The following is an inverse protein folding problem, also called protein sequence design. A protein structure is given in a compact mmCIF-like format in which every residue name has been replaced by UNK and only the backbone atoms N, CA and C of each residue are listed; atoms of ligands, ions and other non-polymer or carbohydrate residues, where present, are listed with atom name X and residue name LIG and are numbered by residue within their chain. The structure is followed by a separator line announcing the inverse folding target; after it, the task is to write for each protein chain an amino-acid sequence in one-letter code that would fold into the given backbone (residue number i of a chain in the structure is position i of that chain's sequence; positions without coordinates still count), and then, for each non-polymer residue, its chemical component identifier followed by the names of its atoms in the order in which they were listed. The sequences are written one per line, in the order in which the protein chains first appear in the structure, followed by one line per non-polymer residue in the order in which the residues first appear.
data_IF_146968007357
#
_entry.id   IF_146968007357
#
_cell.length_a   1.000
_cell.length_b   1.000
_cell.length_c   1.000
_cell.angle_alpha   90.00
_cell.angle_beta   90.00
_cell.angle_gamma   90.00
#
_symmetry.space_group_name_H-M   'P 1'
#
loop_
_entity.id
_entity.type
_entity.pdbx_description
1 polymer ?
#
# COMPACT_ATOMS: atom_id res chain seq x y z
N UNK A 1 17.73 26.91 -48.73
CA UNK A 1 18.28 27.49 -49.79
C UNK A 1 17.11 27.81 -50.88
N UNK A 2 16.94 29.09 -50.86
CA UNK A 2 15.64 29.36 -51.92
C UNK A 2 16.00 31.03 -51.92
N UNK A 3 16.35 31.04 -52.76
CA UNK A 3 17.03 32.81 -53.24
C UNK A 3 15.43 32.98 -54.49
N UNK A 4 14.57 33.82 -53.83
CA UNK A 4 13.38 34.23 -55.02
C UNK A 4 14.39 35.81 -55.40
N UNK A 5 14.70 35.75 -56.46
CA UNK A 5 14.81 37.39 -57.02
C UNK A 5 13.93 38.01 -57.29
N UNK A 6 13.82 39.22 -56.69
CA UNK A 6 13.04 40.32 -56.64
C UNK A 6 13.78 40.88 -58.17
N UNK A 7 12.82 41.22 -59.27
CA UNK A 7 13.30 42.08 -60.52
C UNK A 7 13.21 43.61 -59.89
N UNK A 8 14.19 44.08 -59.26
CA UNK A 8 13.81 45.59 -59.27
C UNK A 8 14.39 46.25 -61.15
N UNK A 9 13.35 47.02 -61.33
CA UNK A 9 12.99 47.75 -62.74
C UNK A 9 13.84 49.08 -62.26
N UNK A 10 14.91 49.25 -62.80
CA UNK A 10 15.82 49.92 -63.08
C UNK A 10 14.59 51.59 -63.61
N UNK A 11 14.57 52.26 -62.84
CA UNK A 11 14.01 53.30 -63.73
C UNK A 11 14.57 54.33 -64.37
N UNK A 12 14.65 54.54 -65.80
CA UNK A 12 15.34 55.28 -66.51
C UNK A 12 15.77 56.74 -66.62
N UNK A 13 16.77 57.07 -66.11
CA UNK A 13 16.86 58.65 -66.07
C UNK A 13 16.97 59.29 -67.43
N UNK A 14 16.17 59.58 -67.75
CA UNK A 14 16.13 60.36 -69.48
C UNK A 14 15.13 61.10 -69.75
N UNK A 15 14.32 61.34 -68.97
CA UNK A 15 12.88 62.48 -69.11
C UNK A 15 12.81 63.57 -68.77
N UNK A 16 13.97 64.33 -67.72
CA UNK A 16 13.36 65.51 -67.24
C UNK A 16 14.42 66.39 -67.89
N UNK A 17 14.91 66.65 -69.37
CA UNK A 17 15.56 67.23 -69.94
C UNK A 17 14.81 67.94 -70.62
N UNK A 18 13.68 67.96 -71.00
CA UNK A 18 12.51 68.65 -72.42
C UNK A 18 11.30 69.57 -71.92
N UNK A 19 11.21 70.24 -70.94
CA UNK A 19 10.59 70.89 -70.55
C UNK A 19 10.63 72.75 -70.42
N UNK A 20 12.29 72.85 -70.21
CA UNK A 20 12.83 74.08 -70.40
C UNK A 20 12.98 74.95 -71.56
N UNK A 21 13.19 74.01 -72.76
CA UNK A 21 13.60 74.43 -74.30
C UNK A 21 11.70 75.49 -74.61
N UNK A 22 10.73 75.61 -74.12
CA UNK A 22 9.48 76.14 -74.46
C UNK A 22 9.65 77.34 -73.90
N UNK A 23 9.84 77.92 -72.84
CA UNK A 23 9.44 79.49 -72.26
C UNK A 23 10.89 80.31 -73.12
N UNK A 24 11.72 80.30 -73.37
CA UNK A 24 12.63 80.89 -74.34
C UNK A 24 11.97 81.36 -75.40
N UNK A 25 11.86 80.31 -76.01
CA UNK A 25 11.29 80.32 -78.13
C UNK A 25 10.20 81.60 -77.98
N UNK A 26 9.28 82.00 -76.89
CA UNK A 26 8.08 82.81 -76.79
C UNK A 26 8.29 84.31 -76.41
N UNK A 27 9.81 84.73 -76.21
CA UNK A 27 10.09 85.93 -75.73
C UNK A 27 11.27 86.17 -76.89
N UNK A 28 11.72 85.61 -77.79
CA UNK A 28 12.44 86.25 -79.26
C UNK A 28 11.17 86.02 -80.40
N UNK A 29 10.22 85.60 -79.99
CA UNK A 29 9.40 85.34 -81.03
C UNK A 29 8.63 86.74 -81.23
N UNK A 30 8.44 88.01 -80.18
CA UNK A 30 7.52 88.68 -79.81
C UNK A 30 8.08 90.16 -80.26
N UNK A 31 9.32 89.98 -80.69
CA UNK A 31 10.31 91.09 -80.49
C UNK A 31 10.42 91.95 -82.56
N UNK A 32 9.73 90.95 -82.89
CA UNK A 32 10.06 91.26 -84.87
C UNK A 32 8.73 91.62 -85.40
N UNK A 33 7.34 91.79 -84.64
CA UNK A 33 5.85 92.24 -85.49
C UNK A 33 5.51 93.69 -84.37
N UNK A 34 6.19 95.01 -84.11
CA UNK A 34 5.51 96.09 -84.57
C UNK A 34 6.33 97.35 -84.87
N UNK A 35 6.27 97.56 -86.34
CA UNK A 35 6.86 98.43 -87.45
C UNK A 35 6.19 98.62 -88.10
N UNK A 36 5.14 99.50 -87.21
CA UNK A 36 4.22 100.22 -88.12
C UNK A 36 3.04 100.92 -87.54
N UNK A 37 2.45 101.92 -86.73
CA UNK A 37 1.94 102.95 -86.65
C UNK A 37 1.02 102.81 -84.90
N UNK A 38 1.96 103.92 -84.48
CA UNK A 38 1.16 104.80 -83.22
C UNK A 38 0.65 104.52 -81.58
N UNK A 39 1.21 105.21 -80.83
CA UNK A 39 1.39 104.87 -79.66
C UNK A 39 1.50 103.73 -78.71
N UNK A 40 3.05 104.60 -78.05
CA UNK A 40 3.76 103.39 -77.10
C UNK A 40 3.85 102.27 -76.36
N UNK A 41 5.06 101.87 -77.24
CA UNK A 41 5.36 100.64 -77.24
C UNK A 41 7.00 100.44 -76.33
N UNK A 42 7.05 99.92 -75.00
CA UNK A 42 7.89 99.79 -74.50
C UNK A 42 9.81 99.92 -74.98
N UNK A 43 9.88 100.93 -74.00
CA UNK A 43 11.62 101.27 -74.70
C UNK A 43 12.62 100.34 -74.78
N UNK A 44 13.31 99.88 -75.35
CA UNK A 44 14.93 98.86 -75.24
C UNK A 44 15.11 99.01 -74.12
N UNK A 45 15.09 99.70 -72.71
CA UNK A 45 15.30 99.20 -71.45
C UNK A 45 14.03 98.06 -71.02
N UNK A 46 13.05 98.44 -70.93
CA UNK A 46 11.84 98.43 -70.83
C UNK A 46 11.41 96.43 -71.27
N UNK A 47 12.61 96.62 -72.24
CA UNK A 47 12.17 95.23 -72.85
C UNK A 47 13.11 94.24 -72.10
N UNK A 48 14.00 95.19 -71.68
CA UNK A 48 15.80 94.21 -70.96
C UNK A 48 14.90 94.23 -69.75
N UNK A 49 14.29 94.66 -69.27
CA UNK A 49 13.55 94.91 -67.88
C UNK A 49 12.88 93.35 -68.23
N UNK A 50 11.91 93.28 -68.68
CA UNK A 50 11.05 92.56 -69.15
C UNK A 50 12.03 90.71 -69.40
N UNK A 51 12.85 90.94 -70.13
CA UNK A 51 13.37 89.46 -70.49
C UNK A 51 14.15 89.20 -69.11
N UNK A 52 14.46 90.22 -67.91
CA UNK A 52 15.43 90.04 -66.92
C UNK A 52 14.39 89.73 -65.99
N UNK A 53 13.10 89.75 -65.67
CA UNK A 53 11.80 89.51 -64.97
C UNK A 53 11.54 88.07 -65.20
N UNK A 54 11.69 87.79 -66.41
CA UNK A 54 11.26 86.42 -67.44
C UNK A 54 12.35 85.70 -66.43
N UNK A 55 13.83 85.78 -67.08
CA UNK A 55 14.65 85.06 -66.45
C UNK A 55 14.46 84.92 -64.94
N UNK A 56 14.63 85.61 -64.13
CA UNK A 56 14.45 85.80 -62.65
C UNK A 56 13.25 85.06 -62.46
N UNK A 57 12.19 84.72 -63.25
CA UNK A 57 10.74 83.76 -62.97
C UNK A 57 11.25 82.43 -63.59
N UNK A 58 11.81 82.28 -64.46
CA UNK A 58 12.49 80.75 -64.97
C UNK A 58 13.38 80.82 -64.19
N UNK A 59 13.85 81.31 -63.29
CA UNK A 59 15.27 80.60 -62.64
C UNK A 59 14.48 80.22 -61.07
N UNK A 60 13.53 80.85 -60.81
CA UNK A 60 12.57 81.06 -59.72
C UNK A 60 11.64 79.70 -59.88
N UNK A 61 11.08 79.08 -60.60
CA UNK A 61 10.73 77.94 -61.36
C UNK A 61 11.21 76.74 -61.43
N UNK A 62 12.76 77.00 -61.90
CA UNK A 62 13.55 75.77 -61.94
C UNK A 62 14.19 75.24 -60.15
N UNK A 63 14.04 76.81 -59.11
CA UNK A 63 14.48 76.47 -57.82
C UNK A 63 13.42 75.85 -57.32
N UNK A 64 11.88 76.34 -57.59
CA UNK A 64 10.73 75.36 -56.93
C UNK A 64 10.58 74.60 -57.25
N UNK A 65 11.41 73.69 -58.68
CA UNK A 65 11.36 72.07 -59.46
C UNK A 65 12.19 71.62 -58.36
N UNK A 66 13.37 72.37 -58.46
CA UNK A 66 14.92 71.49 -57.31
C UNK A 66 14.15 71.26 -56.31
N UNK A 67 13.36 72.21 -55.65
CA UNK A 67 12.88 72.13 -54.02
C UNK A 67 12.02 71.38 -54.13
N UNK A 68 10.99 70.54 -54.54
CA UNK A 68 9.73 69.66 -55.21
C UNK A 68 10.64 68.32 -55.30
N UNK A 69 11.49 68.12 -56.23
CA UNK A 69 12.26 67.06 -56.50
C UNK A 69 13.27 66.98 -55.04
N UNK A 70 13.40 67.72 -54.52
CA UNK A 70 14.29 67.29 -53.98
C UNK A 70 13.05 67.02 -52.06
N UNK A 71 12.25 67.44 -51.95
CA UNK A 71 11.07 67.16 -50.90
C UNK A 71 10.76 65.70 -51.30
N UNK A 72 10.58 65.23 -52.70
CA UNK A 72 10.18 63.48 -53.14
C UNK A 72 10.75 62.68 -52.96
N UNK A 73 12.42 62.98 -53.28
CA UNK A 73 13.20 62.54 -53.12
C UNK A 73 13.32 62.20 -51.70
N UNK A 74 13.33 63.46 -50.53
CA UNK A 74 13.49 62.74 -49.13
C UNK A 74 12.11 62.26 -48.07
N UNK A 75 10.84 61.90 -49.27
CA UNK A 75 9.74 61.56 -48.55
C UNK A 75 9.91 59.90 -49.41
N UNK A 76 10.81 59.49 -50.84
CA UNK A 76 10.97 58.35 -50.86
C UNK A 76 12.60 57.85 -49.87
N UNK A 77 13.30 58.54 -49.34
CA UNK A 77 13.97 57.99 -48.67
C UNK A 77 13.33 57.79 -46.66
N UNK A 78 12.35 58.44 -46.73
CA UNK A 78 11.71 58.43 -45.38
C UNK A 78 11.29 57.30 -45.33
N UNK A 79 10.20 57.05 -46.77
CA UNK A 79 9.67 55.65 -46.81
C UNK A 79 10.34 54.41 -46.65
N UNK A 80 10.98 54.44 -47.35
CA UNK A 80 12.53 53.49 -47.70
C UNK A 80 13.14 53.04 -46.35
N UNK A 81 13.13 54.15 -45.07
CA UNK A 81 13.47 54.07 -43.86
C UNK A 81 12.36 53.59 -43.28
N UNK A 82 10.93 53.69 -42.90
CA UNK A 82 10.32 53.23 -42.29
C UNK A 82 9.76 52.21 -42.90
N UNK A 83 10.00 51.50 -44.15
CA UNK A 83 9.47 50.28 -44.30
C UNK A 83 10.82 49.23 -43.78
N UNK A 84 12.10 49.86 -43.64
CA UNK A 84 13.27 48.76 -43.75
C UNK A 84 13.36 48.67 -41.98
N UNK A 85 12.65 49.86 -41.32
CA UNK A 85 12.56 49.58 -39.95
C UNK A 85 11.42 48.56 -39.57
N UNK A 86 10.02 48.79 -40.36
CA UNK A 86 9.34 47.89 -40.36
C UNK A 86 9.56 46.02 -40.62
N UNK A 87 10.04 45.62 -41.64
CA UNK A 87 10.39 44.67 -41.88
C UNK A 87 11.89 44.07 -40.37
N UNK A 88 12.30 45.23 -40.13
CA UNK A 88 13.57 44.65 -39.35
C UNK A 88 12.64 44.13 -37.52
N UNK A 89 11.41 45.15 -37.37
CA UNK A 89 10.90 44.91 -36.16
C UNK A 89 10.14 43.61 -36.36
N UNK A 90 9.78 43.42 -37.60
CA UNK A 90 8.88 42.02 -37.71
C UNK A 90 9.84 40.97 -37.87
N UNK A 91 10.96 41.26 -38.08
CA UNK A 91 12.23 39.84 -38.06
C UNK A 91 12.68 39.41 -36.70
N UNK A 92 12.64 40.77 -36.30
CA UNK A 92 12.81 40.66 -34.44
C UNK A 92 11.69 39.59 -33.63
N UNK A 93 10.31 40.21 -34.10
CA UNK A 93 9.54 39.53 -33.66
C UNK A 93 9.13 37.75 -33.99
N UNK A 94 9.38 37.32 -35.54
CA UNK A 94 9.56 36.37 -35.99
C UNK A 94 10.83 35.66 -35.30
N UNK A 95 11.91 35.96 -35.01
CA UNK A 95 13.02 35.17 -34.14
C UNK A 95 12.43 35.14 -32.31
N UNK A 96 11.88 36.01 -32.50
CA UNK A 96 11.45 35.85 -30.80
C UNK A 96 10.62 34.92 -30.47
N UNK A 97 9.50 34.94 -31.22
CA UNK A 97 8.36 33.88 -31.50
C UNK A 97 8.87 32.36 -32.14
N UNK A 98 10.34 32.00 -32.83
CA UNK A 98 10.62 30.89 -32.93
C UNK A 98 11.72 30.39 -31.46
N UNK A 99 11.88 31.51 -30.74
CA UNK A 99 13.09 31.22 -29.85
C UNK A 99 11.70 30.41 -28.42
N UNK A 100 10.82 30.93 -28.27
CA UNK A 100 9.62 30.75 -27.67
C UNK A 100 9.32 29.48 -28.07
N UNK A 101 8.77 29.41 -29.12
CA UNK A 101 8.53 28.03 -29.73
C UNK A 101 9.42 26.72 -29.29
N UNK A 102 11.02 26.82 -29.54
CA UNK A 102 12.01 26.40 -29.15
C UNK A 102 12.34 25.50 -27.64
N UNK A 103 11.53 27.02 -26.55
CA UNK A 103 12.15 26.26 -25.49
C UNK A 103 10.61 25.64 -24.65
N UNK A 104 9.15 25.52 -25.45
CA UNK A 104 7.97 25.03 -25.02
C UNK A 104 8.13 23.80 -26.01
N UNK A 105 8.91 23.22 -27.13
CA UNK A 105 9.29 21.78 -27.70
C UNK A 105 9.98 21.42 -26.19
N UNK A 106 11.12 22.11 -25.91
CA UNK A 106 12.30 21.65 -24.99
C UNK A 106 11.65 21.21 -23.64
N UNK A 107 10.49 22.09 -23.02
CA UNK A 107 9.94 21.58 -22.31
C UNK A 107 8.71 20.47 -22.42
N UNK A 108 8.44 20.15 -23.51
CA UNK A 108 7.46 19.13 -23.89
C UNK A 108 8.45 18.14 -23.71
N UNK A 109 9.37 18.27 -24.66
CA UNK A 109 10.20 16.83 -24.35
C UNK A 109 11.43 16.41 -22.98
N UNK A 110 11.17 17.54 -21.93
CA UNK A 110 11.23 17.03 -20.74
C UNK A 110 10.32 16.30 -20.50
N UNK A 111 9.28 16.62 -20.04
CA UNK A 111 7.78 16.53 -19.13
C UNK A 111 7.41 14.68 -19.69
N UNK A 112 7.56 14.47 -21.36
CA UNK A 112 7.95 13.33 -21.56
C UNK A 112 8.97 12.41 -20.86
N UNK A 113 9.81 12.66 -20.86
CA UNK A 113 11.21 12.32 -20.06
C UNK A 113 10.65 12.18 -18.56
N UNK A 114 9.96 12.80 -18.24
CA UNK A 114 10.01 12.76 -16.31
C UNK A 114 8.83 11.61 -16.41
N UNK A 115 7.89 11.63 -17.35
CA UNK A 115 6.46 11.00 -17.00
C UNK A 115 6.98 9.54 -17.59
N UNK A 116 7.37 8.95 -18.42
CA UNK A 116 8.73 7.94 -18.48
C UNK A 116 8.94 7.36 -17.99
N UNK A 117 9.80 8.12 -16.59
CA UNK A 117 10.54 7.86 -15.37
C UNK A 117 10.07 7.33 -14.94
N UNK A 118 8.87 8.03 -14.00
CA UNK A 118 8.02 7.67 -13.53
C UNK A 118 7.06 6.29 -13.87
N UNK A 119 6.70 5.97 -14.60
CA UNK A 119 6.13 5.09 -16.00
C UNK A 119 6.44 3.91 -15.15
N UNK A 120 8.32 4.31 -15.61
CA UNK A 120 8.77 2.96 -15.01
C UNK A 120 9.27 2.47 -13.78
N UNK A 121 9.10 3.43 -12.75
CA UNK A 121 8.89 3.13 -11.33
C UNK A 121 7.97 2.93 -10.71
N UNK A 122 6.89 3.12 -11.25
CA UNK A 122 5.54 2.41 -10.94
C UNK A 122 5.16 1.24 -11.58
N UNK A 123 5.52 0.81 -12.68
CA UNK A 123 5.34 -0.21 -12.99
C UNK A 123 6.30 -1.46 -12.28
N UNK A 124 7.07 -0.89 -12.18
CA UNK A 124 8.27 -2.27 -11.19
C UNK A 124 7.85 -2.06 -9.55
N UNK A 125 6.59 -0.93 -9.29
CA UNK A 125 6.16 -0.95 -8.10
C UNK A 125 4.87 -2.20 -8.24
N UNK A 126 4.57 -2.14 -9.49
CA UNK A 126 2.82 -2.73 -9.36
C UNK A 126 3.52 -4.27 -9.91
N UNK A 127 4.73 -4.58 -10.46
CA UNK A 127 5.00 -5.75 -10.32
C UNK A 127 5.67 -6.80 -9.48
N UNK A 128 6.64 -6.00 -8.27
CA UNK A 128 6.75 -6.03 -7.13
C UNK A 128 5.77 -6.64 -5.98
N UNK A 129 4.25 -5.88 -6.20
CA UNK A 129 3.38 -6.23 -5.63
C UNK A 129 2.66 -7.56 -5.73
N UNK A 130 2.28 -7.90 -6.94
CA UNK A 130 1.66 -8.98 -8.27
C UNK A 130 2.85 -10.09 -7.78
N UNK A 131 4.16 -10.15 -7.40
CA UNK A 131 4.78 -11.29 -7.27
C UNK A 131 5.20 -11.48 -5.75
N UNK A 132 4.57 -10.67 -4.94
CA UNK A 132 4.53 -10.83 -3.21
C UNK A 132 3.26 -11.40 -3.44
N UNK A 133 2.30 -11.07 -3.88
CA UNK A 133 0.87 -11.48 -3.68
C UNK A 133 0.77 -13.36 -4.22
N UNK A 134 1.58 -13.55 -5.42
CA UNK A 134 1.78 -14.43 -6.03
C UNK A 134 2.14 -15.81 -4.75
N UNK A 135 3.42 -15.50 -4.20
CA UNK A 135 4.39 -15.62 -2.59
C UNK A 135 3.62 -16.02 -1.75
N UNK A 136 2.59 -15.16 -1.40
CA UNK A 136 1.71 -15.29 -0.36
C UNK A 136 0.63 -16.37 -0.43
N UNK A 137 0.15 -16.20 -1.74
CA UNK A 137 -1.07 -17.74 -2.52
C UNK A 137 -0.38 -18.89 -2.44
N UNK A 138 1.23 -18.97 -2.79
CA UNK A 138 1.88 -20.45 -2.48
C UNK A 138 1.77 -21.03 -1.49
N UNK A 139 2.29 -20.22 -0.43
CA UNK A 139 2.27 -20.28 1.21
C UNK A 139 0.69 -20.92 1.56
N UNK A 140 0.18 -20.06 1.37
CA UNK A 140 -1.39 -20.24 1.78
C UNK A 140 -1.55 -21.53 1.01
N UNK A 141 -1.41 -21.82 -0.50
CA UNK A 141 -1.87 -23.37 -0.94
C UNK A 141 -0.85 -25.04 -0.82
N UNK A 142 0.36 -24.66 0.20
CA UNK A 142 0.79 -25.46 0.82
C UNK A 142 0.19 -26.07 1.97
N UNK A 143 0.00 -25.30 3.27
CA UNK A 143 -0.88 -25.31 4.44
C UNK A 143 -1.94 -25.76 4.23
N UNK A 144 -2.58 -25.28 2.69
CA UNK A 144 -3.89 -25.69 2.48
C UNK A 144 -4.29 -27.22 2.47
N UNK A 145 -3.07 -27.81 2.02
CA UNK A 145 -3.34 -28.82 0.65
C UNK A 145 -3.55 -30.27 1.53
N UNK A 146 -3.95 -30.08 2.69
CA UNK A 146 -4.77 -31.61 3.39
C UNK A 146 -5.82 -30.75 3.81
N UNK A 147 -6.47 -29.44 3.80
CA UNK A 147 -7.52 -29.34 4.52
C UNK A 147 -8.84 -29.09 3.55
N UNK A 148 -9.70 -29.66 3.54
CA UNK A 148 -10.59 -29.38 2.64
C UNK A 148 -11.96 -28.18 3.11
N UNK A 149 -11.54 -28.35 4.06
CA UNK A 149 -12.54 -27.20 4.97
C UNK A 149 -12.40 -25.32 4.18
N UNK A 150 -10.86 -25.29 4.22
CA UNK A 150 -10.18 -23.66 4.02
C UNK A 150 -10.15 -23.43 2.47
N UNK A 151 -11.19 -24.46 1.44
CA UNK A 151 -10.81 -24.00 0.11
C UNK A 151 -11.36 -22.83 -0.21
N UNK A 152 -12.33 -22.48 0.43
CA UNK A 152 -13.27 -21.11 0.04
C UNK A 152 -12.49 -19.98 0.16
N UNK A 153 -11.77 -20.13 1.29
CA UNK A 153 -10.81 -18.73 2.10
C UNK A 153 -9.41 -18.87 0.94
N UNK A 154 -8.95 -20.09 0.44
CA UNK A 154 -7.83 -20.10 -0.30
C UNK A 154 -8.46 -19.86 -1.75
N UNK A 155 -9.65 -19.76 -2.29
CA UNK A 155 -10.29 -19.31 -3.51
C UNK A 155 -9.80 -18.33 -3.22
N UNK A 156 -10.44 -17.45 -2.06
CA UNK A 156 -10.84 -16.30 -2.20
C UNK A 156 -8.62 -15.17 -2.15
N UNK A 157 -8.18 -15.78 -1.39
CA UNK A 157 -6.33 -15.75 -1.78
C UNK A 157 -6.10 -15.30 -3.31
N UNK A 158 -6.33 -16.63 -3.79
CA UNK A 158 -6.26 -16.75 -5.55
C UNK A 158 -6.84 -15.66 -6.37
N UNK A 159 -8.59 -15.14 -5.87
CA UNK A 159 -8.87 -14.27 -6.50
C UNK A 159 -8.08 -12.92 -6.63
N UNK A 160 -7.93 -12.84 -4.76
CA UNK A 160 -6.99 -11.01 -4.94
C UNK A 160 -5.19 -11.20 -5.52
N UNK A 161 -4.48 -12.27 -5.87
CA UNK A 161 -3.35 -12.58 -6.30
C UNK A 161 -3.59 -12.71 -7.60
N UNK A 162 -4.69 -12.98 -8.27
CA UNK A 162 -4.78 -12.46 -9.60
C UNK A 162 -5.33 -11.12 -10.26
N UNK A 163 -6.14 -10.69 -9.28
CA UNK A 163 -6.11 -9.10 -9.48
C UNK A 163 -4.67 -8.16 -9.11
N UNK A 164 -4.03 -9.04 -8.14
CA UNK A 164 -2.59 -7.94 -8.13
C UNK A 164 -1.59 -8.06 -9.49
N UNK A 165 -1.96 -9.69 -10.02
CA UNK A 165 -1.50 -9.80 -11.07
C UNK A 165 -2.10 -8.83 -12.82
N UNK A 166 -3.25 -8.74 -12.29
CA UNK A 166 -4.11 -8.30 -13.57
C UNK A 166 -3.84 -6.71 -13.68
N UNK A 167 -3.39 -5.89 -12.32
CA UNK A 167 -3.05 -4.62 -12.14
C UNK A 167 -1.88 -4.44 -12.98
N UNK A 168 -1.09 -5.36 -12.78
CA UNK A 168 0.78 -5.45 -12.78
C UNK A 168 0.55 -5.79 -14.46
N UNK A 169 -0.22 -6.26 -15.24
CA UNK A 169 -0.14 -6.42 -16.54
C UNK A 169 -1.09 -5.40 -17.02
N UNK A 170 -1.96 -4.33 -16.68
CA UNK A 170 -2.19 -2.91 -16.69
C UNK A 170 -1.09 -1.79 -16.88
N UNK A 171 -0.51 -1.88 -15.99
CA UNK A 171 0.93 -1.00 -15.82
C UNK A 171 1.91 -1.41 -16.57
N UNK A 172 1.88 -2.76 -17.34
CA UNK A 172 2.73 -2.93 -18.55
C UNK A 172 2.29 -2.53 -20.04
N UNK A 173 1.00 -2.42 -19.55
CA UNK A 173 0.46 -2.31 -21.29
C UNK A 173 0.85 -0.64 -21.08
N UNK A 174 0.05 0.15 -19.82
CA UNK A 174 0.25 1.41 -20.01
C UNK A 174 2.13 2.14 -20.23
N UNK A 175 3.15 1.11 -19.36
CA UNK A 175 4.45 1.38 -19.98
C UNK A 175 4.83 1.42 -21.64
N UNK A 176 4.52 0.28 -22.14
CA UNK A 176 4.60 0.70 -23.47
C UNK A 176 3.78 1.62 -24.25
N UNK A 177 2.46 2.25 -24.43
CA UNK A 177 2.10 3.09 -24.62
C UNK A 177 2.96 4.71 -24.69
N UNK A 178 3.64 5.21 -23.21
CA UNK A 178 4.03 5.81 -22.64
C UNK A 178 5.93 5.65 -23.67
N UNK A 179 6.33 4.78 -24.01
CA UNK A 179 7.60 4.47 -24.52
C UNK A 179 7.07 4.62 -25.84
N UNK A 180 6.20 4.57 -26.29
CA UNK A 180 5.93 4.90 -28.18
C UNK A 180 5.94 6.39 -28.38
N UNK A 181 4.72 7.30 -27.41
CA UNK A 181 5.24 8.16 -27.55
C UNK A 181 6.67 9.39 -27.24
N UNK A 182 7.13 8.44 -26.15
CA UNK A 182 8.95 8.68 -26.00
C UNK A 182 9.24 8.71 -27.35
N UNK A 183 9.37 7.84 -27.94
CA UNK A 183 10.12 7.26 -29.18
C UNK A 183 9.38 8.25 -30.92
N UNK A 184 7.87 8.42 -30.79
CA UNK A 184 7.94 9.41 -31.85
C UNK A 184 7.95 10.78 -31.38
N UNK A 185 8.08 10.91 -30.25
CA UNK A 185 8.45 12.78 -29.90
C UNK A 185 10.13 12.78 -30.57
N UNK A 186 10.80 11.92 -30.77
CA UNK A 186 12.39 11.93 -30.81
C UNK A 186 12.40 13.02 -32.82
N UNK A 187 11.26 12.30 -33.29
CA UNK A 187 11.55 12.94 -34.34
C UNK A 187 10.42 13.88 -35.07
N UNK A 188 9.55 14.26 -34.03
CA UNK A 188 8.78 15.48 -34.14
C UNK A 188 9.23 16.92 -33.98
N UNK A 189 9.15 17.62 -34.77
CA UNK A 189 9.41 18.87 -35.30
C UNK A 189 8.52 19.97 -34.59
N UNK A 190 7.02 19.86 -34.49
CA UNK A 190 6.44 20.50 -34.36
C UNK A 190 5.93 20.72 -33.34
N UNK A 191 5.47 21.51 -32.56
CA UNK A 191 5.28 22.22 -31.18
C UNK A 191 3.85 21.36 -30.57
N UNK A 192 2.87 21.53 -31.52
CA UNK A 192 1.41 20.35 -31.59
C UNK A 192 1.75 18.85 -31.00
N UNK A 193 2.85 18.25 -31.87
CA UNK A 193 3.23 16.82 -31.78
C UNK A 193 3.87 16.13 -30.70
N UNK A 194 4.94 16.99 -30.11
CA UNK A 194 5.19 16.71 -29.12
C UNK A 194 4.73 16.82 -28.09
N UNK A 195 3.16 18.10 -28.19
CA UNK A 195 2.70 18.53 -26.78
C UNK A 195 1.49 17.68 -27.10
N UNK A 196 1.34 16.84 -27.99
CA UNK A 196 0.22 15.52 -27.93
C UNK A 196 0.95 14.44 -27.25
N UNK A 197 2.51 14.33 -27.64
CA UNK A 197 2.91 13.13 -27.43
C UNK A 197 3.40 13.32 -25.33
N UNK A 198 3.59 14.20 -25.10
CA UNK A 198 3.76 14.62 -24.31
C UNK A 198 2.42 14.55 -22.87
N UNK A 199 0.96 14.85 -23.63
CA UNK A 199 0.00 14.23 -22.95
C UNK A 199 -0.43 12.94 -23.14
N UNK A 200 0.25 12.44 -23.78
CA UNK A 200 0.09 11.15 -23.78
C UNK A 200 0.95 10.39 -23.06
N UNK A 201 1.88 10.67 -22.51
CA UNK A 201 2.96 10.16 -21.62
C UNK A 201 2.51 10.25 -20.30
N UNK A 202 1.76 11.35 -19.94
CA UNK A 202 1.39 11.98 -18.69
C UNK A 202 -0.22 11.24 -18.41
N UNK A 203 -1.11 10.49 -19.50
CA UNK A 203 -1.58 9.72 -19.26
C UNK A 203 -1.43 8.80 -18.60
N UNK A 204 -0.72 8.17 -19.69
CA UNK A 204 -0.43 6.82 -19.20
C UNK A 204 0.39 6.67 -17.89
N UNK A 205 1.59 8.01 -17.31
CA UNK A 205 1.88 7.55 -16.06
C UNK A 205 0.74 8.01 -14.96
N UNK A 206 -0.44 8.18 -15.34
CA UNK A 206 -1.65 8.67 -14.70
C UNK A 206 -1.82 7.14 -13.91
N UNK A 207 -2.20 5.98 -14.98
CA UNK A 207 -2.72 4.93 -15.24
C UNK A 207 -2.06 4.05 -14.97
N UNK A 208 -0.65 4.26 -15.03
CA UNK A 208 0.36 3.12 -14.40
C UNK A 208 0.38 3.58 -12.36
N UNK A 209 0.35 4.70 -12.08
CA UNK A 209 -0.10 5.03 -10.94
C UNK A 209 -1.20 4.43 -10.22
N UNK A 210 -2.42 4.36 -10.86
CA UNK A 210 -3.85 4.33 -10.95
C UNK A 210 -3.76 2.20 -10.58
N UNK A 211 -2.87 1.31 -11.40
CA UNK A 211 -3.08 0.41 -11.60
C UNK A 211 -1.63 -0.20 -10.62
N UNK A 212 -0.71 0.33 -10.65
CA UNK A 212 0.00 -0.10 -9.19
C UNK A 212 -0.66 0.27 -7.78
N UNK A 213 -1.25 1.75 -7.72
CA UNK A 213 -2.36 1.24 -6.42
C UNK A 213 -3.47 0.16 -6.33
N UNK A 214 -3.88 -0.42 -7.51
CA UNK A 214 -4.26 -1.48 -7.19
C UNK A 214 -3.49 -2.78 -7.17
N UNK A 215 -2.50 -2.73 -7.37
CA UNK A 215 -1.85 -4.05 -7.58
C UNK A 215 -1.51 -3.69 -5.93
N UNK A 216 -0.84 -2.77 -5.50
CA UNK A 216 -0.48 -2.74 -3.71
C UNK A 216 -1.75 -3.39 -3.21
N UNK A 217 -3.01 -3.05 -3.00
CA UNK A 217 -4.14 -3.10 -2.76
C UNK A 217 -4.76 -4.62 -2.43
N UNK A 218 -4.44 -5.31 -3.86
CA UNK A 218 -4.20 -6.67 -4.34
C UNK A 218 -3.73 -7.26 -3.29
N UNK A 219 -2.23 -7.23 -3.36
CA UNK A 219 -1.43 -7.50 -2.50
C UNK A 219 -1.62 -7.84 -0.98
N UNK A 220 -2.02 -6.80 -0.35
CA UNK A 220 -2.60 -6.52 0.67
C UNK A 220 -3.88 -7.56 1.32
N UNK A 221 -4.74 -7.60 0.17
CA UNK A 221 -6.04 -8.46 0.69
C UNK A 221 -5.35 -9.70 0.31
N UNK A 222 -4.52 -10.40 -0.65
CA UNK A 222 -3.98 -11.50 -0.44
C UNK A 222 -3.34 -12.16 0.55
N UNK A 223 -2.95 -11.02 1.48
CA UNK A 223 -1.62 -11.62 2.51
C UNK A 223 -2.91 -11.84 3.52
N UNK A 224 -3.48 -10.59 3.59
CA UNK A 224 -4.75 -11.27 4.69
C UNK A 224 -5.34 -11.91 4.59
N UNK A 225 -6.05 -12.25 3.18
CA UNK A 225 -6.10 -13.83 3.00
C UNK A 225 -5.49 -15.07 3.04
N UNK A 226 -4.57 -15.17 3.03
CA UNK A 226 -3.35 -15.87 3.55
C UNK A 226 -3.55 -16.30 4.74
N UNK A 227 -3.35 -15.43 5.84
CA UNK A 227 -3.20 -15.18 6.68
C UNK A 227 -4.66 -15.79 7.60
N UNK A 228 -5.59 -15.49 7.14
CA UNK A 228 -6.94 -16.52 7.39
C UNK A 228 -6.59 -17.71 7.08
N UNK A 229 -5.96 -18.17 5.65
CA UNK A 229 -5.80 -19.70 5.85
C UNK A 229 -5.30 -20.51 6.76
N UNK A 230 -3.89 -19.69 7.36
CA UNK A 230 -3.11 -20.20 8.23
C UNK A 230 -3.89 -20.18 9.39
N UNK A 231 -4.95 -19.55 9.86
CA UNK A 231 -5.55 -19.33 11.40
C UNK A 231 -6.59 -20.77 11.34
N UNK A 232 -7.15 -20.64 9.66
CA UNK A 232 -8.40 -21.60 9.69
C UNK A 232 -7.89 -23.32 9.65
N UNK A 233 -6.59 -23.72 9.28
CA UNK A 233 -5.58 -24.66 8.58
C UNK A 233 -5.57 -24.97 10.33
N UNK A 234 -5.12 -24.18 10.99
CA UNK A 234 -4.58 -24.55 12.58
C UNK A 234 -5.89 -25.14 13.15
N UNK A 235 -6.83 -24.51 12.53
CA UNK A 235 -8.38 -24.88 14.03
C UNK A 235 -8.52 -26.31 13.04
N UNK A 236 -8.27 -26.60 11.95
CA UNK A 236 -8.73 -27.94 11.01
C UNK A 236 -7.95 -28.55 11.59
N UNK A 237 -6.51 -28.55 12.05
CA UNK A 237 -5.48 -29.64 12.82
C UNK A 237 -5.94 -30.01 14.16
N UNK A 238 -6.60 -28.87 14.60
CA UNK A 238 -6.87 -29.27 16.22
C UNK A 238 -8.34 -30.23 15.77
N UNK A 239 -9.07 -29.82 15.35
CA UNK A 239 -10.36 -30.46 14.93
C UNK A 239 -10.30 -31.56 14.39
N UNK A 240 -9.11 -32.20 13.72
CA UNK A 240 -8.85 -33.78 13.47
C UNK A 240 -8.98 -34.93 14.64
N UNK A 241 -8.24 -34.08 15.81
CA UNK A 241 -8.13 -34.54 17.21
C UNK A 241 -9.97 -34.54 17.95
N UNK A 242 -9.75 -33.21 17.93
CA UNK A 242 -11.08 -32.65 19.08
C UNK A 242 -12.36 -32.29 18.31
N UNK A 243 -12.97 -32.45 19.16
CA UNK A 243 -14.25 -32.08 18.74
C UNK A 243 -15.21 -31.56 19.94
N UNK A 244 -15.47 -29.95 19.86
CA UNK A 244 -16.10 -29.31 20.50
C UNK A 244 -17.41 -29.33 20.94
N UNK A 245 -18.08 -29.49 22.11
CA UNK A 245 -19.20 -30.12 23.04
C UNK A 245 -19.29 -28.97 23.37
N UNK A 246 -21.29 -28.47 23.55
CA UNK A 246 -22.10 -27.96 24.02
C UNK A 246 -22.24 -28.45 25.78
N UNK A 247 -22.99 -27.69 26.56
CA UNK A 247 -23.52 -28.16 27.88
C UNK A 247 -24.29 -29.27 27.87
N UNK A 248 -24.68 -29.54 26.74
CA UNK A 248 -25.82 -30.82 26.59
C UNK A 248 -24.91 -31.92 26.06
N UNK A 249 -23.65 -31.89 25.78
CA UNK A 249 -22.73 -33.03 25.19
C UNK A 249 -23.19 -32.89 23.89
N UNK A 250 -23.53 -32.13 23.32
CA UNK A 250 -23.85 -32.36 21.54
C UNK A 250 -22.53 -31.50 20.75
N UNK A 251 -22.64 -31.76 19.64
CA UNK A 251 -21.16 -31.52 18.82
C UNK A 251 -21.35 -30.45 18.48
N UNK A 252 -20.52 -29.29 18.86
CA UNK A 252 -20.91 -28.24 18.12
C UNK A 252 -19.80 -27.72 16.53
N UNK A 253 -20.00 -26.72 15.83
CA UNK A 253 -19.15 -26.20 14.78
C UNK A 253 -17.75 -26.17 15.16
N UNK A 254 -16.79 -26.46 14.51
CA UNK A 254 -15.33 -25.92 14.90
C UNK A 254 -14.80 -24.74 15.38
N UNK A 255 -15.67 -23.56 14.23
CA UNK A 255 -15.70 -21.83 14.55
C UNK A 255 -16.85 -21.66 15.80
N UNK A 256 -17.24 -22.68 16.52
CA UNK A 256 -17.79 -22.34 17.57
C UNK A 256 -16.60 -21.68 18.69
N UNK A 257 -16.97 -20.42 19.36
CA UNK A 257 -16.27 -19.44 19.97
C UNK A 257 -16.29 -20.02 21.44
N UNK A 258 -17.33 -20.45 22.04
CA UNK A 258 -17.54 -21.03 23.53
C UNK A 258 -17.70 -22.75 23.38
N UNK A 259 -17.42 -23.28 24.25
CA UNK A 259 -18.22 -25.24 24.49
C UNK A 259 -17.49 -25.32 25.97
N UNK A 260 -18.36 -26.63 26.51
CA UNK A 260 -18.42 -27.03 27.73
C UNK A 260 -17.34 -27.80 27.99
N UNK A 261 -17.09 -28.80 26.64
CA UNK A 261 -16.47 -30.15 26.79
C UNK A 261 -15.37 -30.11 25.21
N UNK A 262 -14.26 -31.32 25.35
CA UNK A 262 -13.95 -31.64 24.23
C UNK A 262 -13.97 -32.94 24.02
N UNK A 263 -14.50 -33.84 23.58
CA UNK A 263 -14.23 -35.15 22.91
C UNK A 263 -13.06 -35.16 22.16
N UNK A 264 -12.07 -36.04 22.77
CA UNK A 264 -10.56 -36.42 21.99
C UNK A 264 -11.17 -37.81 20.92
N UNK A 265 -11.11 -37.54 19.81
CA UNK A 265 -11.05 -38.74 18.74
C UNK A 265 -10.28 -39.90 18.62
N UNK A 266 -8.98 -39.73 19.43
CA UNK A 266 -7.97 -40.62 19.90
C UNK A 266 -8.22 -41.12 20.76
N UNK A 267 -8.57 -40.98 21.82
CA UNK A 267 -8.74 -41.96 22.92
C UNK A 267 -10.85 -42.31 22.92
N UNK A 268 -11.15 -41.23 22.50
CA UNK A 268 -12.60 -41.55 23.37
C UNK A 268 -12.93 -40.84 24.40
N UNK A 269 -12.19 -39.98 24.88
CA UNK A 269 -12.07 -39.19 26.50
C UNK A 269 -12.88 -37.79 25.91
N UNK A 270 -13.76 -37.27 27.35
CA UNK A 270 -14.42 -35.95 27.18
C UNK A 270 -13.73 -35.94 28.30
N UNK A 271 -13.05 -34.01 27.63
CA UNK A 271 -12.72 -33.48 28.72
C UNK A 271 -13.38 -32.17 29.31
N UNK A 272 -13.62 -32.08 30.19
CA UNK A 272 -13.76 -30.82 30.89
C UNK A 272 -13.17 -29.36 30.53
N UNK A 273 -14.19 -27.96 29.86
CA UNK A 273 -13.38 -27.18 29.99
C UNK A 273 -14.08 -26.24 31.24
N UNK A 274 -13.12 -25.62 32.13
CA UNK A 274 -13.26 -24.65 32.63
C UNK A 274 -13.54 -23.38 32.70
N UNK A 275 -14.76 -22.82 33.20
CA UNK A 275 -15.12 -21.18 33.24
C UNK A 275 -14.40 -20.82 33.41
N UNK A 276 -14.60 -19.25 33.22
CA UNK A 276 -13.96 -17.91 33.89
C UNK A 276 -14.95 -17.34 34.52
N UNK A 277 -15.94 -17.54 35.59
CA UNK A 277 -17.10 -16.78 35.87
C UNK A 277 -17.22 -16.51 37.65
N UNK A 278 -16.36 -17.18 38.10
CA UNK A 278 -16.07 -17.44 39.34
C UNK A 278 -17.00 -18.82 40.08
N UNK A 279 -17.89 -19.07 39.05
CA UNK A 279 -18.93 -20.30 39.78
C UNK A 279 -17.67 -21.43 40.45
N UNK A 280 -18.12 -22.53 40.72
CA UNK A 280 -17.40 -23.59 41.30
C UNK A 280 -16.23 -24.23 40.36
N UNK A 281 -16.56 -23.93 39.02
CA UNK A 281 -16.09 -24.95 37.90
C UNK A 281 -14.76 -23.65 37.14
N UNK A 282 -14.74 -22.81 38.15
CA UNK A 282 -13.76 -21.18 37.32
C UNK A 282 -12.20 -21.92 37.29
N UNK A 283 -11.54 -21.61 36.50
CA UNK A 283 -10.07 -22.77 35.85
C UNK A 283 -9.55 -21.76 37.10
N UNK A 284 -9.39 -20.41 37.87
CA UNK A 284 -8.55 -20.04 38.54
C UNK A 284 -8.77 -20.77 40.16
N UNK A 285 -10.03 -21.47 40.70
CA UNK A 285 -9.73 -22.72 41.66
C UNK A 285 -8.78 -23.45 41.26
N UNK A 286 -8.68 -23.56 42.98
CA UNK A 286 -7.63 -24.84 43.19
C UNK A 286 -8.27 -25.89 44.69
N UNK A 287 -7.53 -27.21 44.17
CA UNK A 287 -8.32 -28.22 45.08
C UNK A 287 -7.00 -28.47 45.67
N UNK A 288 -7.42 -29.39 46.69
CA UNK A 288 -6.88 -29.99 47.98
C UNK A 288 -6.91 -31.02 47.03
N UNK A 289 -5.67 -32.00 46.74
CA UNK A 289 -6.09 -33.12 45.63
C UNK A 289 -6.83 -34.64 46.50
N UNK A 290 -7.07 -34.85 47.63
CA UNK A 290 -7.33 -35.62 48.35
C UNK A 290 -8.61 -35.31 49.48
N UNK A 291 -9.73 -36.00 49.77
CA UNK A 291 -10.37 -35.73 50.73
C UNK A 291 -10.00 -36.99 51.46
N UNK A 292 -9.40 -37.23 52.59
CA UNK A 292 -8.67 -37.41 53.48
C UNK A 292 -9.15 -36.99 54.89
N UNK A 293 -9.68 -37.77 55.36
CA UNK A 293 -9.85 -37.43 57.26
C UNK A 293 -11.05 -36.45 57.45
N UNK A 294 -11.55 -36.15 58.41
CA UNK A 294 -12.82 -35.31 58.86
C UNK A 294 -11.54 -34.57 59.51
N UNK A 295 -12.07 -32.94 59.21
CA UNK A 295 -11.23 -31.44 59.76
C UNK A 295 -10.61 -31.07 58.50
N UNK A 296 -10.79 -31.29 57.12
CA UNK A 296 -9.94 -30.32 56.36
C UNK A 296 -11.29 -30.36 55.16
N UNK A 297 -12.55 -29.58 55.43
CA UNK A 297 -13.23 -28.94 54.95
C UNK A 297 -13.24 -27.40 55.00
N UNK A 298 -12.19 -27.03 54.89
CA UNK A 298 -12.37 -25.73 54.56
C UNK A 298 -12.15 -24.76 53.01
N UNK A 299 -12.49 -24.12 53.09
CA UNK A 299 -12.67 -23.37 51.48
C UNK A 299 -11.46 -22.23 51.51
N UNK A 300 -10.04 -22.36 52.43
CA UNK A 300 -9.62 -21.47 52.17
C UNK A 300 -7.74 -22.23 52.45
N UNK A 301 -6.75 -21.66 51.97
CA UNK A 301 -5.64 -21.98 52.35
C UNK A 301 -4.69 -21.45 53.86
N UNK A 302 -3.61 -22.34 54.23
CA UNK A 302 -3.34 -21.89 55.14
C UNK A 302 -2.62 -21.01 55.28
N UNK A 303 -2.73 -19.85 54.40
CA UNK A 303 -2.45 -18.17 54.20
C UNK A 303 -3.59 -17.55 53.97
N UNK A 304 -5.00 -18.13 53.93
CA UNK A 304 -5.85 -17.44 53.75
C UNK A 304 -6.65 -17.01 52.80
N UNK A 305 -5.87 -17.65 51.63
CA UNK A 305 -6.39 -17.19 49.91
C UNK A 305 -7.38 -18.73 49.59
N UNK A 306 -8.48 -18.09 49.16
CA UNK A 306 -9.73 -18.81 48.57
C UNK A 306 -8.90 -19.74 47.35
N UNK A 307 -9.60 -21.10 48.08
CA UNK A 307 -9.25 -22.30 46.76
C UNK A 307 -10.69 -22.37 45.85
N UNK A 308 -11.69 -22.72 46.69
CA UNK A 308 -13.01 -22.76 45.85
C UNK A 308 -14.11 -21.93 46.39
N UNK A 309 -14.77 -21.67 45.18
CA UNK A 309 -16.68 -21.02 45.79
C UNK A 309 -17.82 -22.29 45.20
N UNK A 310 -18.54 -22.30 46.12
CA UNK A 310 -19.78 -22.91 45.41
C UNK A 310 -19.96 -24.23 46.02
N UNK A 311 -18.17 -24.76 46.49
CA UNK A 311 -18.71 -26.04 47.35
C UNK A 311 -18.40 -26.13 49.37
N UNK A 312 -18.89 -27.00 49.42
CA UNK A 312 -18.88 -27.04 51.45
C UNK A 312 -16.94 -27.36 51.70
N UNK A 313 -16.35 -28.08 50.87
CA UNK A 313 -15.12 -28.64 50.96
C UNK A 313 -14.58 -28.10 49.45
N UNK A 314 -13.62 -27.81 49.43
CA UNK A 314 -12.79 -27.49 47.97
C UNK A 314 -11.61 -28.83 47.84
N UNK A 315 -12.15 -29.61 48.03
CA UNK A 315 -11.04 -31.14 47.54
C UNK A 315 -11.50 -31.31 46.06
N UNK A 316 -10.59 -32.58 45.15
CA UNK A 316 -11.03 -33.05 43.84
C UNK A 316 -12.51 -33.67 43.83
N UNK A 317 -12.36 -34.49 45.06
CA UNK A 317 -13.55 -34.98 44.69
C UNK A 317 -14.86 -34.31 44.87
N UNK A 318 -14.89 -33.38 45.49
CA UNK A 318 -15.98 -32.77 45.86
C UNK A 318 -16.38 -31.75 44.98
N UNK A 319 -15.99 -31.64 44.20
CA UNK A 319 -15.51 -31.20 43.07
C UNK A 319 -15.89 -32.10 41.76
N UNK A 320 -15.32 -33.01 41.68
CA UNK A 320 -15.95 -34.37 40.68
C UNK A 320 -17.56 -34.34 41.00
N UNK A 321 -17.45 -34.31 42.26
CA UNK A 321 -19.03 -35.01 42.38
C UNK A 321 -20.17 -33.65 42.71
N UNK A 322 -19.53 -32.71 42.49
CA UNK A 322 -20.30 -31.40 41.83
C UNK A 322 -20.38 -31.37 40.35
N UNK A 323 -19.23 -31.58 39.34
CA UNK A 323 -19.87 -31.91 38.41
C UNK A 323 -20.25 -32.93 37.78
N UNK A 324 -20.10 -34.16 38.11
CA UNK A 324 -21.38 -35.33 37.96
C UNK A 324 -23.02 -35.02 38.43
N UNK A 325 -23.19 -34.15 39.62
CA UNK A 325 -24.44 -33.61 39.82
C UNK A 325 -25.12 -32.79 39.02
N UNK A 326 -24.24 -31.58 38.21
CA UNK A 326 -24.64 -30.78 37.37
C UNK A 326 -24.84 -31.46 35.99
N UNK A 327 -24.42 -32.61 35.65
CA UNK A 327 -24.41 -33.22 34.42
C UNK A 327 -24.36 -32.84 33.19
N UNK A 328 -22.74 -32.38 33.47
CA UNK A 328 -21.83 -31.84 32.44
C UNK A 328 -22.11 -32.32 31.16
N UNK A 329 -22.33 -31.53 30.09
CA UNK A 329 -21.85 -32.21 28.53
C UNK A 329 -22.35 -33.58 28.58
N UNK A 330 -24.28 -33.33 28.95
CA UNK A 330 -25.00 -34.68 29.72
C UNK A 330 -24.38 -35.98 30.05
N UNK A 331 -23.03 -35.71 31.39
CA UNK A 331 -22.10 -36.84 31.32
C UNK A 331 -22.33 -36.42 32.91
N UNK A 332 -22.25 -37.76 33.74
CA UNK A 332 -22.57 -37.82 35.16
C UNK A 332 -21.07 -38.88 35.77
N UNK A 333 -20.32 -39.56 34.76
CA UNK A 333 -19.33 -40.46 35.21
C UNK A 333 -17.91 -39.54 35.11
N UNK A 334 -17.74 -38.44 35.32
CA UNK A 334 -16.92 -37.45 35.24
C UNK A 334 -16.15 -37.93 36.44
N UNK A 335 -14.52 -38.04 36.32
CA UNK A 335 -13.58 -38.48 37.26
C UNK A 335 -12.14 -37.57 36.72
N UNK A 336 -11.51 -37.90 37.94
CA UNK A 336 -10.49 -37.30 38.43
C UNK A 336 -8.99 -37.98 36.87
N UNK A 337 -8.51 -37.21 35.86
CA UNK A 337 -7.77 -37.88 34.77
C UNK A 337 -6.31 -38.97 35.45
N UNK A 338 -6.23 -39.62 34.79
CA UNK A 338 -4.65 -40.20 35.05
C UNK A 338 -3.54 -39.46 34.42
N UNK A 339 -2.46 -39.66 35.22
CA UNK A 339 -1.23 -39.29 34.72
C UNK A 339 -1.10 -39.14 33.25
N UNK A 340 -1.17 -40.42 32.25
CA UNK A 340 -0.98 -40.35 31.30
C UNK A 340 -1.86 -40.40 30.01
N UNK A 341 -3.65 -39.80 30.86
CA UNK A 341 -4.47 -39.31 30.57
C UNK A 341 -4.15 -37.40 29.88
N UNK A 342 -3.57 -37.13 31.29
CA UNK A 342 -2.86 -35.91 30.96
C UNK A 342 -2.02 -35.43 30.38
N UNK A 343 -0.77 -36.65 30.25
CA UNK A 343 0.11 -36.57 29.10
C UNK A 343 -0.34 -37.20 27.93
N UNK A 344 -1.24 -37.61 27.72
CA UNK A 344 -1.69 -37.60 26.03
C UNK A 344 -2.21 -36.37 25.33
N UNK A 345 -3.10 -35.29 26.20
CA UNK A 345 -2.73 -34.17 25.62
C UNK A 345 -2.05 -33.20 25.33
N UNK A 346 -1.12 -33.15 26.42
CA UNK A 346 0.36 -32.78 26.21
C UNK A 346 0.97 -32.58 24.87
N UNK A 347 1.23 -31.13 24.37
CA UNK A 347 2.30 -30.95 22.92
C UNK A 347 3.68 -30.23 23.20
N UNK A 348 4.19 -30.63 22.11
CA UNK A 348 5.43 -29.32 22.02
C UNK A 348 4.93 -28.51 21.30
N UNK A 349 4.96 -27.19 21.77
CA UNK A 349 4.87 -26.06 21.03
C UNK A 349 5.66 -25.48 20.14
N UNK A 350 5.72 -24.44 19.29
CA UNK A 350 6.65 -23.90 18.21
C UNK A 350 8.12 -23.70 19.42
N UNK A 351 9.37 -24.16 19.05
CA UNK A 351 10.62 -23.92 19.92
C UNK A 351 10.68 -24.13 21.18
N UNK A 352 9.80 -25.66 21.31
CA UNK A 352 9.80 -26.22 22.74
C UNK A 352 9.10 -25.33 23.39
N UNK A 353 8.58 -24.56 23.11
CA UNK A 353 8.24 -23.73 24.54
C UNK A 353 7.05 -24.33 25.20
N UNK A 354 6.57 -23.61 26.84
CA UNK A 354 5.52 -24.41 27.12
C UNK A 354 4.97 -23.09 27.11
N UNK A 355 3.18 -23.34 27.87
CA UNK A 355 2.98 -24.39 28.25
C UNK A 355 2.60 -25.46 26.98
N UNK A 356 3.23 -26.61 27.26
CA UNK A 356 3.14 -27.95 26.93
C UNK A 356 1.83 -28.47 26.51
N UNK A 357 0.54 -27.57 26.21
CA UNK A 357 -0.38 -28.16 25.85
C UNK A 357 -1.17 -26.96 24.60
N UNK A 358 -2.01 -27.45 23.61
CA UNK A 358 -2.68 -26.70 22.46
C UNK A 358 -3.15 -25.29 23.52
N UNK A 359 -3.09 -24.30 23.18
CA UNK A 359 -3.96 -23.04 23.96
C UNK A 359 -4.95 -22.92 23.06
N UNK A 360 -5.41 -23.24 21.71
CA UNK A 360 -6.29 -23.33 21.08
C UNK A 360 -7.02 -23.80 21.44
N UNK A 361 -6.95 -25.27 21.63
CA UNK A 361 -7.90 -26.33 22.11
C UNK A 361 -8.06 -26.21 23.54
N UNK A 362 -7.33 -25.76 24.16
CA UNK A 362 -7.00 -25.88 25.91
C UNK A 362 -6.71 -24.34 26.31
N UNK A 363 -7.84 -23.04 25.91
CA UNK A 363 -7.70 -21.97 26.17
C UNK A 363 -7.88 -21.96 28.20
N UNK A 364 -8.27 -22.37 28.79
CA UNK A 364 -8.63 -22.24 30.42
C UNK A 364 -7.46 -23.54 30.56
N UNK A 365 -6.57 -23.69 30.26
CA UNK A 365 -4.88 -23.82 30.80
C UNK A 365 -4.43 -22.51 31.66
N UNK A 366 -4.11 -22.86 32.92
CA UNK A 366 -3.69 -21.84 33.68
C UNK A 366 -1.90 -22.60 33.76
N UNK A 367 -1.31 -21.36 33.18
CA UNK A 367 0.56 -21.30 33.45
C UNK A 367 0.79 -20.75 34.31
N UNK A 368 1.17 -21.36 35.02
CA UNK A 368 2.39 -20.70 35.92
C UNK A 368 3.02 -21.70 36.67
N UNK A 369 4.56 -21.51 35.88
CA UNK A 369 5.59 -22.88 35.99
C UNK A 369 5.71 -23.03 37.28
N UNK A 370 5.91 -24.02 37.88
CA UNK A 370 5.82 -24.47 39.58
C UNK A 370 5.06 -24.35 40.41
N UNK A 371 3.65 -23.53 40.10
CA UNK A 371 2.64 -23.24 40.63
C UNK A 371 1.35 -23.87 40.37
N UNK A 372 1.55 -24.61 39.05
CA UNK A 372 0.12 -24.67 38.27
C UNK A 372 -0.16 -25.80 37.88
N UNK A 373 0.41 -27.21 38.86
CA UNK A 373 0.12 -28.70 38.57
C UNK A 373 -1.08 -28.81 38.46
N UNK A 374 -1.68 -29.83 37.45
CA UNK A 374 -3.16 -30.60 37.55
C UNK A 374 -3.01 -31.60 38.50
N UNK A 375 -4.36 -32.23 38.78
CA UNK A 375 -4.53 -33.11 39.96
C UNK A 375 -4.55 -34.45 38.82
N UNK A 376 -3.84 -35.35 39.25
CA UNK A 376 -4.36 -36.53 38.54
C UNK A 376 -4.01 -38.19 39.86
N UNK A 377 -4.70 -39.04 39.26
CA UNK A 377 -5.30 -40.30 39.97
C UNK A 377 -4.19 -40.88 40.49
N UNK A 378 -3.97 -41.04 41.65
CA UNK A 378 -3.19 -41.91 42.27
C UNK A 378 -3.05 -43.64 41.64
N UNK A 379 -2.89 -44.11 41.05
CA UNK A 379 -3.40 -45.29 40.92
C UNK A 379 -2.18 -46.37 41.71
N UNK A 380 -1.51 -45.85 42.16
CA UNK A 380 -0.78 -46.71 43.65
C UNK A 380 -1.49 -47.54 44.84
N UNK A 381 -1.73 -48.94 44.71
CA UNK A 381 -2.02 -49.12 45.90
C UNK A 381 -1.38 -49.70 46.71
N UNK A 382 -0.48 -49.39 46.81
CA UNK A 382 0.72 -50.03 47.42
C UNK A 382 0.99 -49.65 48.66
N UNK A 383 1.63 -49.85 49.71
CA UNK A 383 1.99 -49.10 52.00
C UNK A 383 2.65 -47.87 50.92
N UNK A 384 3.74 -47.49 49.80
CA UNK A 384 3.82 -46.75 49.79
C UNK A 384 2.87 -45.58 48.41
N UNK A 385 1.41 -45.77 48.35
CA UNK A 385 0.43 -45.21 47.96
C UNK A 385 0.51 -44.01 47.95
N UNK A 386 0.82 -43.46 49.29
CA UNK A 386 1.15 -41.99 50.07
C UNK A 386 2.31 -41.45 49.81
N UNK A 387 3.37 -42.02 48.75
CA UNK A 387 4.35 -40.93 48.78
C UNK A 387 5.00 -40.38 47.09
N UNK A 388 3.79 -40.99 46.40
CA UNK A 388 4.27 -40.87 44.26
C UNK A 388 2.83 -39.98 44.20
N UNK A 389 2.43 -39.01 44.94
CA UNK A 389 1.36 -38.71 43.95
C UNK A 389 1.63 -37.36 42.72
N UNK A 390 2.33 -37.90 41.47
CA UNK A 390 1.89 -37.18 40.56
C UNK A 390 1.55 -36.51 39.84
N UNK A 391 1.09 -35.25 39.75
CA UNK A 391 0.13 -34.36 39.05
C UNK A 391 0.95 -33.94 37.91
N UNK A 392 1.13 -32.96 36.90
CA UNK A 392 1.17 -32.63 35.40
C UNK A 392 1.06 -30.80 35.16
N UNK A 393 2.45 -30.50 35.28
CA UNK A 393 2.17 -28.97 35.12
C UNK A 393 3.13 -28.94 33.42
N UNK A 394 2.05 -28.25 32.92
CA UNK A 394 2.66 -28.17 31.54
C UNK A 394 3.75 -26.91 31.36
N UNK A 395 3.56 -26.12 32.19
CA UNK A 395 4.84 -24.88 32.41
C UNK A 395 6.01 -25.34 32.18
N UNK A 396 6.40 -26.70 32.59
CA UNK A 396 7.82 -26.78 32.96
C UNK A 396 8.69 -27.05 31.38
N UNK A 397 10.17 -26.54 31.35
CA UNK A 397 10.48 -27.07 30.69
C UNK A 397 11.08 -28.22 30.33
N UNK A 398 11.29 -28.58 29.20
CA UNK A 398 11.82 -29.98 28.57
C UNK A 398 13.06 -30.32 29.04
N UNK A 399 13.17 -31.51 29.43
CA UNK A 399 14.54 -32.10 30.08
C UNK A 399 15.57 -31.91 28.86
N UNK A 400 16.66 -31.42 28.96
CA UNK A 400 17.64 -31.28 28.39
C UNK A 400 17.46 -30.41 26.83
N UNK A 401 16.20 -29.94 26.77
CA UNK A 401 16.03 -28.92 25.83
C UNK A 401 15.42 -29.68 24.58
N UNK A 402 15.30 -31.30 24.73
CA UNK A 402 15.18 -32.15 23.48
C UNK A 402 13.93 -32.67 23.55
N UNK A 403 13.10 -31.93 22.34
CA UNK A 403 11.77 -32.02 21.83
C UNK A 403 11.27 -33.20 21.22
N UNK A 404 11.24 -34.39 22.11
CA UNK A 404 10.51 -35.29 22.10
C UNK A 404 9.35 -35.93 22.69
N UNK A 405 8.69 -36.43 22.29
CA UNK A 405 6.93 -36.80 23.42
C UNK A 405 7.46 -37.29 24.62
N UNK A 406 8.61 -38.63 24.62
CA UNK A 406 9.37 -39.26 25.49
C UNK A 406 9.84 -37.86 26.75
N UNK A 407 10.52 -37.05 26.56
CA UNK A 407 11.51 -36.05 27.31
C UNK A 407 9.91 -35.15 27.66
N UNK A 408 8.58 -34.75 26.55
CA UNK A 408 7.75 -33.90 27.44
C UNK A 408 7.21 -34.79 28.41
N UNK A 409 6.77 -35.45 28.02
CA UNK A 409 6.46 -36.51 29.05
C UNK A 409 6.64 -36.51 30.44
N UNK A 410 8.15 -36.89 30.27
CA UNK A 410 8.68 -37.18 31.96
C UNK A 410 8.89 -35.21 32.38
N UNK A 411 9.17 -34.60 31.50
CA UNK A 411 9.06 -33.41 32.06
C UNK A 411 7.99 -32.46 32.81
N UNK A 412 6.89 -33.24 32.13
CA UNK A 412 5.88 -32.42 32.71
C UNK A 412 5.26 -33.21 33.95
N UNK A 413 5.57 -34.55 33.97
CA UNK A 413 5.65 -34.49 35.45
C UNK A 413 6.02 -34.25 36.53
N UNK A 414 4.94 -34.15 37.71
CA UNK A 414 5.51 -33.17 39.10
C UNK A 414 5.21 -33.78 40.26
N UNK A 415 5.70 -34.19 40.99
CA UNK A 415 5.02 -34.43 42.36
C UNK A 415 4.34 -33.38 43.51
N UNK A 416 3.45 -33.31 43.75
CA UNK A 416 2.40 -32.41 43.86
C UNK A 416 2.78 -32.00 45.35
N UNK A 417 3.47 -32.25 46.48
CA UNK A 417 4.13 -32.16 46.99
C UNK A 417 4.79 -30.67 47.25
N UNK A 418 5.36 -30.77 45.89
CA UNK A 418 5.94 -29.12 45.99
C UNK A 418 5.01 -28.02 45.13
N UNK A 419 3.45 -28.38 45.31
CA UNK A 419 2.73 -27.69 44.80
C UNK A 419 1.32 -27.90 46.14
N UNK A 420 1.42 -26.82 46.46
CA UNK A 420 0.58 -26.06 47.66
C UNK A 420 0.66 -25.62 48.93
N UNK A 421 0.24 -26.05 50.02
CA UNK A 421 0.45 -26.02 51.31
C UNK A 421 1.24 -26.54 51.91
N UNK A 422 2.33 -26.13 52.49
CA UNK A 422 3.10 -26.82 53.58
C UNK A 422 3.11 -26.00 54.90
N UNK A 423 2.04 -26.34 55.89
CA UNK A 423 1.99 -25.81 57.13
C UNK A 423 3.09 -25.76 57.82
N UNK A 424 4.44 -26.63 58.20
CA UNK A 424 4.99 -26.34 58.91
C UNK A 424 6.63 -26.43 58.07
N UNK A 425 6.24 -26.33 57.06
CA UNK A 425 7.83 -25.38 56.32
C UNK A 425 8.54 -26.69 56.15
N UNK A 426 8.04 -27.73 56.73
CA UNK A 426 9.28 -29.00 56.57
C UNK A 426 8.93 -29.92 54.88
N UNK A 427 9.98 -30.15 54.34
CA UNK A 427 10.06 -30.66 52.83
C UNK A 427 9.40 -32.37 53.13
N UNK A 428 9.84 -32.86 54.49
CA UNK A 428 9.45 -34.34 54.41
C UNK A 428 9.46 -34.90 55.20
N UNK A 429 8.04 -34.36 56.11
CA UNK A 429 7.16 -35.19 56.77
C UNK A 429 5.88 -35.41 55.84
N UNK A 430 5.78 -37.18 55.21
CA UNK A 430 4.63 -37.24 55.16
C UNK A 430 3.89 -37.83 55.87
N UNK A 431 3.93 -38.07 57.57
CA UNK A 431 3.51 -38.98 57.97
C UNK A 431 2.09 -37.81 58.98
N UNK A 432 2.06 -36.47 58.40
CA UNK A 432 0.83 -35.72 59.09
C UNK A 432 0.22 -34.67 58.17
N UNK A 433 -1.03 -35.03 57.16
CA UNK A 433 -1.43 -33.75 57.26
C UNK A 433 -1.19 -32.55 55.88
N UNK A 434 -0.11 -33.73 54.94
CA UNK A 434 -0.31 -33.00 53.57
C UNK A 434 -1.16 -32.52 52.87
N UNK A 435 -1.52 -31.35 52.52
CA UNK A 435 -2.11 -30.39 51.80
C UNK A 435 -1.92 -30.10 50.61
N UNK A 436 -1.85 -30.66 49.53
CA UNK A 436 -1.39 -30.54 48.47
C UNK A 436 -2.29 -30.21 47.71
N UNK A 437 -2.23 -29.01 46.81
CA UNK A 437 -3.30 -27.87 46.26
C UNK A 437 -3.35 -28.12 44.63
N UNK A 438 -3.71 -28.67 43.78
CA UNK A 438 -3.28 -28.77 42.68
C UNK A 438 -5.16 -27.76 41.81
N UNK A 439 -4.61 -27.76 40.56
CA UNK A 439 -5.55 -27.67 39.68
C UNK A 439 -6.68 -28.78 39.25
N UNK A 440 -7.72 -28.63 38.92
CA UNK A 440 -8.31 -29.59 38.51
C UNK A 440 -8.83 -29.55 36.77
N UNK A 441 -8.83 -30.62 36.25
CA UNK A 441 -9.42 -30.88 34.54
C UNK A 441 -10.32 -32.46 34.73
N UNK A 442 -11.48 -32.16 34.91
CA UNK A 442 -11.95 -33.67 34.77
C UNK A 442 -12.25 -34.34 33.37
N UNK A 443 -12.19 -35.19 33.83
CA UNK A 443 -12.04 -36.46 32.15
C UNK A 443 -13.08 -37.80 32.65
N UNK A 444 -14.25 -37.81 31.60
CA UNK A 444 -15.17 -38.86 31.01
C UNK A 444 -15.41 -39.95 30.11
N UNK A 445 -15.49 -40.88 30.28
CA UNK A 445 -14.76 -42.12 29.17
C UNK A 445 -16.24 -42.63 28.37
N UNK A 446 -17.63 -42.30 28.91
CA UNK A 446 -18.77 -42.50 28.40
C UNK A 446 -19.86 -41.56 28.41
#
# INVERSE_FOLDING_TARGET
MNMNSVKVHTFNKTSIAKQGQSLLASIVMSALLTACGGSSGPSAEELAAQAAIAAQAAADKAAADAAIAAAIAKAAADKAAADAKAAADKAAADAKAEEERQAKIAAARKDIKDSVGQVETDTKAAQSASAIAGYSLLQAKQQASAYAEVANTLAKTQAFADQAKQAAEQALAQKALATTAATSAESAETLEAVTAFAQQAKNAALRVKEARTAAEQARDATQKAADQVSAEVKIAEAARRYTKLDSGGNELPLTANAWSCLKDKQTGLVWEMKTSDGSFRDKTWRYRHMHNYGGYGNTVDTKGQVLCRGLDTCDAYSYMNAVNGQGLCGRNSWRIPLKSELGSIAQINAGGTPPHINQEVFPDIVYKPREAAYCAMNTNAGADAEHNYQGVDYGLPLLNGIQTKENLENSILVPLRYYGEISDGLVNNPGNASNWICYTRMVSSR
#
